data_IF_903365095070
#
_entry.id   IF_903365095070
#
_cell.length_a   1.000
_cell.length_b   1.000
_cell.length_c   1.000
_cell.angle_alpha   90.00
_cell.angle_beta   90.00
_cell.angle_gamma   90.00
#
_symmetry.space_group_name_H-M   'P 1'
#
loop_
_entity.id
_entity.type
_entity.pdbx_description
1 polymer ?
#
# COMPACT_ATOMS: atom_id res chain seq x y z
N UNK A 1 10.95 -3.27 2.27
CA UNK A 1 9.21 -2.59 3.10
C UNK A 1 8.09 -3.51 2.65
N UNK A 2 7.33 -4.03 3.82
CA UNK A 2 5.89 -5.32 3.51
C UNK A 2 5.10 -3.72 3.66
N UNK A 3 4.31 -4.31 2.63
CA UNK A 3 2.97 -3.75 2.90
C UNK A 3 1.75 -4.43 3.24
N UNK A 4 0.64 -3.87 3.44
CA UNK A 4 -0.61 -4.96 3.59
C UNK A 4 -1.89 -3.69 2.91
N UNK A 5 -2.37 -4.05 2.11
CA UNK A 5 -3.53 -3.05 1.16
C UNK A 5 -4.66 -3.59 1.36
N UNK A 6 -5.52 -3.30 2.21
CA UNK A 6 -6.96 -3.52 2.55
C UNK A 6 -6.91 -4.78 3.38
N UNK A 7 -8.23 -6.03 2.85
CA UNK A 7 -8.47 -6.79 3.79
C UNK A 7 -9.90 -6.49 4.83
N UNK A 8 -9.95 -7.80 5.60
CA UNK A 8 -11.29 -7.53 6.49
C UNK A 8 -11.11 -7.48 7.74
N UNK A 9 -11.76 -7.58 8.24
CA UNK A 9 -11.57 -7.38 10.11
C UNK A 9 -13.24 -7.70 10.54
N UNK A 10 -13.40 -8.89 10.97
CA UNK A 10 -15.09 -9.56 10.59
C UNK A 10 -15.63 -10.35 9.40
N UNK A 11 -16.91 -9.97 9.76
CA UNK A 11 -18.01 -10.35 8.37
C UNK A 11 -18.23 -8.90 7.70
N UNK A 12 -18.53 -7.88 7.78
CA UNK A 12 -18.82 -6.69 7.60
C UNK A 12 -18.36 -5.74 7.33
N UNK A 13 -16.87 -5.59 7.74
CA UNK A 13 -15.52 -4.43 7.71
C UNK A 13 -14.77 -5.13 6.77
N UNK A 14 -14.56 -4.06 5.35
CA UNK A 14 -13.42 -3.72 5.00
C UNK A 14 -12.56 -3.31 4.96
N UNK A 15 -10.90 -3.51 4.80
CA UNK A 15 -10.45 -2.15 4.76
C UNK A 15 -9.85 -1.62 3.62
N UNK A 16 -9.95 -0.20 3.60
CA UNK A 16 -9.02 0.28 2.20
C UNK A 16 -7.60 1.00 2.52
N UNK A 17 -7.25 0.84 3.81
CA UNK A 17 -6.23 1.47 4.39
C UNK A 17 -4.96 0.45 3.15
N UNK A 18 -3.55 1.35 2.85
CA UNK A 18 -2.39 0.60 2.74
C UNK A 18 -1.41 1.02 3.41
N UNK A 19 -0.98 0.13 4.12
CA UNK A 19 -0.25 0.61 5.75
C UNK A 19 1.08 -0.55 5.02
N UNK A 20 2.46 -0.03 5.48
CA UNK A 20 3.60 -0.40 5.58
C UNK A 20 4.24 -0.62 7.43
N UNK A 21 5.02 -1.90 6.97
CA UNK A 21 5.93 -1.91 8.18
C UNK A 21 7.42 -1.38 8.41
N UNK A 22 7.52 -0.23 9.54
CA UNK A 22 8.74 0.22 10.01
C UNK A 22 9.43 -0.38 10.89
N UNK A 23 10.27 -1.24 10.52
CA UNK A 23 11.47 -2.12 11.58
C UNK A 23 12.20 -1.02 12.58
N UNK A 24 11.96 0.12 12.16
CA UNK A 24 12.79 0.84 13.07
C UNK A 24 12.00 1.42 14.51
N UNK A 25 10.83 1.24 14.18
CA UNK A 25 9.85 1.64 15.14
C UNK A 25 9.05 0.78 15.44
N UNK A 26 9.10 -0.57 15.53
CA UNK A 26 8.63 -1.76 15.53
C UNK A 26 6.81 -1.57 15.03
N UNK A 27 6.40 -0.60 14.13
CA UNK A 27 4.90 0.00 13.92
C UNK A 27 4.59 -0.41 12.34
N UNK A 28 3.38 -0.49 12.40
CA UNK A 28 2.58 -0.53 11.14
C UNK A 28 2.15 1.44 11.04
N UNK A 29 2.83 1.96 9.60
CA UNK A 29 2.29 2.74 9.49
C UNK A 29 0.93 3.17 8.30
N UNK A 30 0.43 4.18 8.22
CA UNK A 30 -0.59 4.48 7.16
C UNK A 30 0.64 5.20 5.88
N UNK A 31 0.53 4.15 4.63
CA UNK A 31 0.91 4.64 3.41
C UNK A 31 -0.29 5.42 2.51
N UNK A 32 -1.52 5.27 2.56
CA UNK A 32 -2.17 5.67 2.27
C UNK A 32 -3.38 5.09 1.96
N UNK A 33 -4.51 5.43 1.26
CA UNK A 33 -6.00 4.73 1.13
C UNK A 33 -6.18 4.40 -0.40
N UNK A 34 -6.91 3.27 -0.53
CA UNK A 34 -7.68 2.76 -1.86
C UNK A 34 -9.14 3.39 -1.86
N UNK A 35 -9.33 3.23 -3.34
CA UNK A 35 -10.71 4.07 -3.22
C UNK A 35 -11.97 3.24 -3.29
N UNK A 36 -11.48 1.76 -2.86
CA UNK A 36 -13.00 1.14 -2.20
C UNK A 36 -11.83 0.12 -1.17
N UNK A 37 -12.62 0.07 -0.35
CA UNK A 37 -12.35 -1.23 0.66
C UNK A 37 -12.86 -2.74 -0.22
N UNK A 38 -12.01 -3.19 0.22
CA UNK A 38 -11.46 -4.92 -0.57
C UNK A 38 -11.13 -6.10 0.39
N UNK A 39 -11.32 -6.83 0.09
CA UNK A 39 -10.43 -8.17 0.58
C UNK A 39 -10.45 -9.35 -0.32
N UNK A 40 -9.33 -10.35 -0.27
CA UNK A 40 -9.44 -11.85 -1.46
C UNK A 40 -8.61 -11.04 -2.31
N UNK A 41 -7.95 -10.15 -2.42
CA UNK A 41 -7.00 -9.80 -3.49
C UNK A 41 -5.53 -10.04 -3.89
N UNK A 42 -4.94 -9.96 -4.72
CA UNK A 42 -3.58 -10.01 -5.11
C UNK A 42 -2.71 -9.00 -5.41
N UNK A 43 -1.47 -8.96 -4.98
CA UNK A 43 -0.71 -7.67 -5.16
C UNK A 43 0.62 -7.97 -6.07
N UNK A 44 0.98 -7.20 -7.48
CA UNK A 44 1.94 -7.27 -7.50
C UNK A 44 2.85 -5.97 -7.43
N UNK A 45 4.26 -5.34 -8.60
CA UNK A 45 4.85 -4.24 -7.70
C UNK A 45 5.60 -4.29 -9.29
N UNK A 46 5.02 -3.42 -9.81
CA UNK A 46 6.06 -2.36 -10.65
C UNK A 46 6.83 -1.45 -10.67
N UNK A 47 7.58 -1.91 -10.74
CA UNK A 47 9.71 -0.92 -11.34
C UNK A 47 9.16 0.26 -12.61
N UNK A 48 8.90 1.25 -12.29
CA UNK A 48 9.36 1.84 -13.22
C UNK A 48 10.30 2.85 -13.99
N UNK A 49 10.64 2.72 -14.80
CA UNK A 49 12.14 3.13 -15.40
C UNK A 49 11.83 4.63 -14.68
N UNK A 50 13.72 5.28 -14.17
CA UNK A 50 14.10 6.28 -14.12
C UNK A 50 13.28 7.33 -15.18
N UNK A 51 12.23 8.04 -15.05
CA UNK A 51 12.28 9.23 -16.24
C UNK A 51 13.36 10.03 -15.51
N UNK A 52 14.18 9.99 -17.08
CA UNK A 52 15.37 11.27 -16.93
C UNK A 52 14.47 13.03 -17.31
N UNK A 53 13.45 12.70 -18.23
CA UNK A 53 13.46 13.82 -19.30
C UNK A 53 13.07 14.93 -18.18
N UNK A 54 12.35 14.80 -17.11
CA UNK A 54 12.34 15.70 -16.13
C UNK A 54 13.29 16.80 -15.53
N UNK A 55 14.75 16.44 -15.60
CA UNK A 55 16.19 16.88 -15.55
C UNK A 55 16.40 18.62 -16.28
N UNK A 56 16.21 18.64 -17.54
CA UNK A 56 16.25 19.45 -18.10
C UNK A 56 15.21 20.92 -18.30
N UNK A 57 14.55 20.98 -17.18
CA UNK A 57 14.26 22.44 -17.01
C UNK A 57 14.21 23.17 -15.67
#
# INVERSE_FOLDING_TARGET
KIYVCGGEEGWDRYHDTVEYFDPSTDQWLIAGVMQTARSWLCCATLRLPVDNRIKES
#
